data_IF_516091787978
#
_entry.id   IF_516091787978
#
_cell.length_a   1.000
_cell.length_b   1.000
_cell.length_c   1.000
_cell.angle_alpha   90.00
_cell.angle_beta   90.00
_cell.angle_gamma   90.00
#
_symmetry.space_group_name_H-M   'P 1'
#
loop_
_entity.id
_entity.type
_entity.pdbx_description
1 polymer ?
#
# COMPACT_ATOMS: atom_id res chain seq x y z
N UNK A 1 -0.50 10.51 10.10
CA UNK A 1 -1.04 10.44 10.09
C UNK A 1 -1.35 11.55 8.55
N UNK A 2 -1.32 11.24 7.46
CA UNK A 2 -1.11 11.83 6.02
C UNK A 2 -2.56 11.68 5.49
N UNK A 3 -2.94 13.61 5.38
CA UNK A 3 -4.51 13.72 5.21
C UNK A 3 -4.71 13.47 3.72
N UNK A 4 -5.45 12.57 3.31
CA UNK A 4 -5.48 12.02 1.15
C UNK A 4 -6.53 13.02 1.02
N UNK A 5 -7.00 13.99 -0.01
CA UNK A 5 -8.21 14.13 -0.48
C UNK A 5 -9.18 13.23 -0.81
N UNK A 6 -10.46 13.86 -0.29
CA UNK A 6 -11.88 13.19 0.36
C UNK A 6 -12.32 12.17 -0.98
N UNK A 7 -11.44 11.24 -1.71
CA UNK A 7 -11.61 10.17 -2.96
C UNK A 7 -10.35 10.02 -3.45
N UNK A 8 -9.48 9.37 -3.23
CA UNK A 8 -8.38 8.81 -3.68
C UNK A 8 -8.35 7.23 -3.36
N UNK A 9 -8.31 6.95 -4.94
CA UNK A 9 -7.83 5.35 -4.74
C UNK A 9 -6.76 4.78 -5.66
N UNK A 10 -6.75 3.12 -5.54
CA UNK A 10 -5.29 2.63 -5.50
C UNK A 10 -4.74 2.92 -7.14
N UNK A 11 -5.60 3.52 -8.26
CA UNK A 11 -5.11 3.54 -9.33
C UNK A 11 -4.38 4.74 -9.18
N UNK A 12 -5.11 6.06 -8.37
CA UNK A 12 -4.79 7.88 -8.00
C UNK A 12 -2.80 7.64 -7.66
N UNK A 13 -2.98 6.50 -6.32
CA UNK A 13 -1.70 6.35 -5.69
C UNK A 13 -0.73 5.93 -6.97
N UNK A 14 -1.17 4.84 -7.78
CA UNK A 14 -0.19 4.17 -9.18
C UNK A 14 0.16 5.35 -9.97
N UNK A 15 -0.53 6.25 -9.84
CA UNK A 15 -0.26 7.20 -10.75
C UNK A 15 0.35 8.48 -10.58
N UNK A 16 0.62 8.72 -8.63
CA UNK A 16 1.17 9.91 -8.55
C UNK A 16 3.36 9.32 -7.82
N UNK A 17 2.71 8.00 -8.36
CA UNK A 17 4.02 7.19 -8.24
C UNK A 17 4.73 6.79 -9.47
N UNK A 18 6.01 7.32 -9.70
CA UNK A 18 6.98 6.96 -10.68
C UNK A 18 7.61 5.37 -10.99
N UNK A 19 7.03 4.83 -12.56
CA UNK A 19 7.55 3.08 -12.62
C UNK A 19 7.12 2.43 -11.47
N UNK A 20 5.89 2.79 -10.71
CA UNK A 20 5.34 2.03 -9.68
C UNK A 20 4.37 0.82 -10.73
N UNK A 21 4.63 -0.43 -9.82
CA UNK A 21 3.35 -1.67 -10.64
C UNK A 21 2.38 -1.89 -10.26
N UNK A 22 0.86 -1.79 -10.74
CA UNK A 22 0.14 -2.32 -9.46
C UNK A 22 0.30 -3.86 -9.55
N UNK A 23 -0.09 -4.79 -8.47
CA UNK A 23 0.20 -6.00 -8.23
C UNK A 23 -1.38 -6.23 -7.53
N UNK A 24 -1.21 -7.53 -7.80
CA UNK A 24 -2.65 -8.23 -7.19
C UNK A 24 -4.15 -8.19 -8.08
N UNK A 25 -3.68 -6.92 -8.76
CA UNK A 25 -5.06 -6.16 -9.33
C UNK A 25 -4.84 -5.44 -10.84
N UNK A 26 -5.97 -5.28 -11.50
CA UNK A 26 -5.83 -4.64 -12.69
C UNK A 26 -6.00 -3.05 -12.70
N UNK A 27 -5.84 -2.10 -13.54
CA UNK A 27 -6.20 -0.68 -13.75
C UNK A 27 -7.89 -0.57 -13.11
N UNK A 28 -8.54 -1.31 -14.04
CA UNK A 28 -10.30 -0.46 -13.65
C UNK A 28 -10.66 -1.19 -12.42
N UNK A 29 -10.25 -2.58 -11.39
CA UNK A 29 -10.56 -2.57 -10.35
C UNK A 29 -9.69 -2.01 -9.23
N UNK A 30 -8.45 -1.18 -9.46
CA UNK A 30 -8.01 -0.19 -9.25
C UNK A 30 -8.21 1.67 -8.80
N UNK A 31 -8.94 1.34 -9.62
CA UNK A 31 -9.97 2.90 -9.54
C UNK A 31 -11.50 3.06 -8.74
N UNK A 32 -11.58 1.40 -8.43
CA UNK A 32 -12.82 1.21 -8.00
C UNK A 32 -12.48 1.18 -6.29
N UNK A 33 -11.11 0.81 -6.32
CA UNK A 33 -10.44 0.19 -4.52
C UNK A 33 -9.92 2.07 -3.62
N UNK A 34 -11.03 1.85 -3.32
CA UNK A 34 -10.79 3.16 -2.04
C UNK A 34 -9.74 3.44 -0.77
N UNK A 35 -9.19 4.43 -1.04
CA UNK A 35 -8.15 4.73 -0.25
C UNK A 35 -8.63 5.55 1.06
N UNK A 36 -8.60 5.03 2.34
CA UNK A 36 -9.20 6.07 3.42
C UNK A 36 -8.31 6.88 3.83
N UNK A 37 -6.97 6.02 4.36
CA UNK A 37 -5.65 6.95 4.68
C UNK A 37 -4.50 6.49 4.27
N UNK A 38 -3.16 6.89 4.71
CA UNK A 38 -1.99 6.35 4.57
C UNK A 38 -1.58 5.37 6.17
N UNK A 39 -0.75 4.51 6.12
CA UNK A 39 -0.43 4.31 7.55
C UNK A 39 0.91 3.41 7.30
N UNK A 40 1.46 3.53 8.22
CA UNK A 40 2.98 2.63 8.25
C UNK A 40 3.09 1.68 9.38
N UNK A 41 1.77 1.64 10.21
CA UNK A 41 1.95 0.82 11.87
C UNK A 41 1.28 -0.33 11.72
N UNK A 42 2.14 -1.68 11.45
CA UNK A 42 1.51 -2.70 11.80
C UNK A 42 1.05 -2.99 12.35
N UNK A 43 0.77 -2.39 13.58
CA UNK A 43 0.01 -3.13 14.88
C UNK A 43 -1.31 -1.89 15.78
N UNK A 44 -1.42 -1.52 14.44
CA UNK A 44 -2.71 -0.79 14.65
C UNK A 44 -3.23 -0.16 13.11
N UNK A 45 -3.66 -1.39 12.10
CA UNK A 45 -3.98 -1.05 10.45
C UNK A 45 -5.42 -0.41 11.21
N UNK A 46 -5.74 0.00 10.07
CA UNK A 46 -6.90 0.84 9.91
C UNK A 46 -7.90 0.19 8.69
N UNK A 47 -9.01 0.04 8.76
CA UNK A 47 -10.11 -0.47 7.71
C UNK A 47 -10.11 0.70 6.30
N UNK A 48 -9.92 0.08 5.09
CA UNK A 48 -9.17 0.93 4.12
C UNK A 48 -8.12 1.69 3.59
N UNK A 49 -7.26 1.41 4.69
CA UNK A 49 -5.65 2.13 4.72
C UNK A 49 -4.87 1.72 3.54
N UNK A 50 -4.09 2.32 3.06
CA UNK A 50 -3.23 1.80 2.32
C UNK A 50 -1.89 1.54 3.07
N UNK A 51 -1.93 0.54 3.41
CA UNK A 51 -0.87 0.14 4.14
C UNK A 51 0.79 0.40 3.89
N UNK A 52 1.98 1.38 4.21
CA UNK A 52 3.47 1.38 3.45
C UNK A 52 4.17 0.61 4.17
N UNK A 53 4.56 -0.81 3.63
CA UNK A 53 5.80 -1.48 4.05
C UNK A 53 6.78 -1.00 3.88
N UNK A 54 7.12 -0.29 5.06
CA UNK A 54 8.80 0.22 4.99
C UNK A 54 9.79 -0.81 5.32
N UNK A 55 10.75 -0.66 4.86
CA UNK A 55 12.05 -1.75 4.93
C UNK A 55 13.23 -0.79 5.56
N UNK A 56 13.75 -1.02 6.37
CA UNK A 56 15.12 -0.65 7.22
C UNK A 56 15.95 -2.10 7.45
N UNK A 57 16.87 -1.80 8.46
CA UNK A 57 18.03 -2.56 8.37
C UNK A 57 17.80 -3.30 9.74
N UNK A 58 16.85 -3.16 10.51
CA UNK A 58 16.24 -4.17 11.38
C UNK A 58 14.83 -4.44 11.57
N UNK A 59 14.20 -3.82 10.65
CA UNK A 59 12.75 -4.06 10.35
C UNK A 59 12.24 -4.40 9.23
N UNK A 60 11.47 -4.89 8.46
CA UNK A 60 10.70 -5.41 7.34
C UNK A 60 9.44 -5.15 7.39
N UNK A 61 8.30 -3.98 7.41
CA UNK A 61 7.51 -4.27 7.70
C UNK A 61 6.61 -5.32 6.71
N UNK A 62 6.85 -6.05 5.55
CA UNK A 62 6.35 -7.04 4.53
C UNK A 62 6.05 -7.93 5.04
N UNK A 63 6.50 -8.40 6.69
CA UNK A 63 6.12 -9.82 7.32
C UNK A 63 4.62 -9.60 7.98
N UNK A 64 4.33 -8.21 7.85
CA UNK A 64 2.95 -7.98 8.59
C UNK A 64 1.45 -8.09 7.51
N UNK A 65 2.22 -8.69 6.31
CA UNK A 65 0.91 -7.88 4.75
C UNK A 65 0.21 -8.90 4.75
N UNK A 66 0.10 -10.29 5.47
CA UNK A 66 -0.92 -11.06 5.85
C UNK A 66 -1.81 -10.52 7.10
N UNK A 67 -1.01 -10.00 8.13
CA UNK A 67 -1.58 -9.68 9.62
C UNK A 67 -2.32 -8.25 9.14
N UNK A 68 -1.81 -7.09 8.31
CA UNK A 68 -2.73 -5.97 7.54
C UNK A 68 -3.95 -6.49 7.13
N UNK A 69 -3.71 -6.90 5.86
CA UNK A 69 -4.95 -7.58 5.08
C UNK A 69 -6.04 -8.18 5.81
N UNK A 70 -5.48 -9.00 6.56
CA UNK A 70 -6.90 -9.42 7.24
C UNK A 70 -7.04 -8.50 8.34
N UNK A 71 -7.12 -7.48 9.24
CA UNK A 71 -7.44 -6.59 9.31
C UNK A 71 -8.05 -5.25 8.65
N UNK A 72 -7.95 -5.54 7.56
CA UNK A 72 -9.12 -4.76 6.40
C UNK A 72 -8.13 -3.32 6.39
N UNK A 73 -7.35 -3.64 5.74
CA UNK A 73 -6.17 -2.74 4.21
C UNK A 73 -6.94 -2.78 3.57
N UNK A 74 -6.96 -1.92 3.06
CA UNK A 74 -7.62 -1.85 1.11
C UNK A 74 -6.54 -2.07 0.57
N UNK A 75 -5.53 -1.51 0.77
CA UNK A 75 -4.35 -1.80 -0.26
C UNK A 75 -2.57 -1.78 0.49
N UNK A 76 -2.13 -2.14 -0.12
CA UNK A 76 -0.25 -1.64 0.60
C UNK A 76 0.23 -1.67 -0.76
N UNK A 77 1.44 -0.64 -0.03
CA UNK A 77 2.50 -0.35 -1.00
C UNK A 77 4.07 -1.00 -0.34
N UNK A 78 4.33 -1.65 -1.22
CA UNK A 78 5.50 -2.52 -1.11
C UNK A 78 7.17 -2.67 -2.01
N UNK A 79 7.74 -3.28 -1.83
CA UNK A 79 8.95 -2.61 -2.34
C UNK A 79 9.50 -4.37 -2.78
N UNK A 80 8.87 -5.64 -2.38
CA UNK A 80 8.81 -6.88 -2.01
C UNK A 80 7.46 -7.54 -2.67
N UNK A 81 7.37 -8.32 -3.60
CA UNK A 81 6.03 -8.44 -4.52
C UNK A 81 5.91 -10.05 -3.78
N UNK A 82 6.99 -10.73 -3.39
CA UNK A 82 6.87 -12.35 -2.86
C UNK A 82 6.35 -12.28 -2.03
N UNK A 83 6.10 -11.53 -0.83
CA UNK A 83 5.47 -11.35 0.65
C UNK A 83 4.37 -10.57 0.48
N UNK A 84 3.65 -10.54 -0.80
CA UNK A 84 2.49 -9.80 -0.68
C UNK A 84 1.73 -10.82 -1.05
N UNK A 85 0.69 -10.89 0.22
CA UNK A 85 -0.75 -12.12 -0.03
C UNK A 85 -1.34 -11.61 -1.43
N UNK A 86 -1.98 -13.04 -2.37
CA UNK A 86 -2.82 -12.91 -3.16
C UNK A 86 -3.75 -11.85 -3.26
N UNK A 87 -4.91 -12.17 -2.00
CA UNK A 87 -5.74 -11.64 -1.17
C UNK A 87 -5.72 -10.04 -1.54
N UNK A 88 -4.54 -9.15 -1.63
CA UNK A 88 -4.09 -7.77 -1.08
C UNK A 88 -3.78 -7.30 -2.06
N UNK A 89 -4.63 -6.40 -2.81
CA UNK A 89 -4.09 -5.39 -3.95
C UNK A 89 -2.79 -4.62 -3.40
N UNK A 90 -1.74 -4.12 -3.80
CA UNK A 90 -0.95 -3.40 -4.01
C UNK A 90 -0.09 -2.69 -5.05
N UNK A 91 0.59 -1.91 -4.60
CA UNK A 91 0.85 -0.77 -5.78
C UNK A 91 3.05 -1.37 -5.31
N UNK A 92 4.02 -1.76 -6.38
CA UNK A 92 4.76 -1.91 -6.24
C UNK A 92 6.10 -1.08 -6.08
N UNK A 93 6.77 -0.73 -5.53
CA UNK A 93 7.75 0.31 -6.05
C UNK A 93 8.97 -0.04 -5.38
N UNK A 94 10.39 0.34 -6.36
CA UNK A 94 11.95 0.25 -5.70
C UNK A 94 12.23 0.53 -3.99
N UNK A 95 11.41 1.29 -3.87
CA UNK A 95 11.76 1.75 -2.59
C UNK A 95 10.61 2.29 -2.08
N UNK A 96 9.85 1.83 -1.02
CA UNK A 96 8.80 2.14 -0.47
C UNK A 96 9.15 3.11 0.57
N UNK A 97 10.65 3.56 0.86
CA UNK A 97 10.36 5.30 1.94
C UNK A 97 10.55 6.19 1.02
N UNK A 98 11.04 5.77 -0.07
CA UNK A 98 11.13 6.93 -1.58
C UNK A 98 9.85 7.49 -1.90
N UNK A 99 8.92 6.31 -2.32
CA UNK A 99 7.92 6.00 -2.46
C UNK A 99 6.98 7.28 -1.52
N UNK A 100 6.98 6.67 -0.29
CA UNK A 100 5.92 7.54 0.58
C UNK A 100 6.47 9.60 1.02
N UNK A 101 7.69 9.57 0.77
CA UNK A 101 8.08 10.82 0.41
C UNK A 101 7.23 11.49 -0.59
N UNK A 102 6.93 10.57 -1.78
CA UNK A 102 6.44 11.36 -2.88
C UNK A 102 4.98 11.19 -3.15
N UNK A 103 3.91 10.91 -1.74
CA UNK A 103 2.58 10.79 -1.49
C UNK A 103 2.55 12.13 -0.65
#
# INVERSE_FOLDING_TARGET
>A
MLAIPAMTNLAHIHALLPNSQLHNIGIAEARDRQISQIGTDSRHPTVGELFVALKGDRFDAHQFLNTVSEQGASAALISEKTSCPISLPAVYVEDTRKGLGEL
#
